data_IF_670857247437
#
_entry.id   IF_670857247437
#
_cell.length_a   1.000
_cell.length_b   1.000
_cell.length_c   1.000
_cell.angle_alpha   90.00
_cell.angle_beta   90.00
_cell.angle_gamma   90.00
#
_symmetry.space_group_name_H-M   'P 1'
#
loop_
_entity.id
_entity.type
_entity.pdbx_description
1 polymer ?
#
# COMPACT_ATOMS: atom_id res chain seq x y z
N UNK A 1 -9.41 3.31 19.42
CA UNK A 1 -9.09 3.37 17.93
C UNK A 1 -10.52 3.97 17.06
N UNK A 2 -10.72 4.48 16.03
CA UNK A 2 -11.69 4.03 15.58
C UNK A 2 -12.51 2.61 14.74
N UNK A 3 -13.37 2.52 14.88
CA UNK A 3 -13.85 0.64 14.40
C UNK A 3 -13.65 0.13 13.00
N UNK A 4 -13.02 -0.29 12.90
CA UNK A 4 -12.75 -0.89 11.28
C UNK A 4 -13.71 -1.56 10.61
N UNK A 5 -14.56 -1.90 10.49
CA UNK A 5 -15.46 -2.86 10.12
C UNK A 5 -15.58 -4.41 8.90
N UNK A 6 -15.01 -3.59 7.86
CA UNK A 6 -14.56 -4.47 7.10
C UNK A 6 -13.40 -4.72 6.82
N UNK A 7 -12.63 -5.05 8.61
CA UNK A 7 -11.17 -5.55 7.82
C UNK A 7 -11.11 -6.58 8.56
N UNK A 8 -10.64 -7.65 7.10
CA UNK A 8 -9.66 -8.88 7.13
C UNK A 8 -8.78 -9.59 7.60
N UNK A 9 -8.40 -9.82 9.02
CA UNK A 9 -7.24 -10.20 9.40
C UNK A 9 -6.52 -11.40 8.98
N UNK A 10 -5.76 -11.32 8.76
CA UNK A 10 -4.59 -12.35 8.33
C UNK A 10 -3.02 -13.40 8.94
N UNK A 11 -2.82 -12.14 9.21
CA UNK A 11 -1.93 -12.36 10.13
C UNK A 11 -2.03 -11.64 11.37
N UNK A 12 -1.57 -12.19 12.77
CA UNK A 12 -0.77 -11.59 13.97
C UNK A 12 0.29 -10.78 14.10
N UNK A 13 1.08 -9.99 14.59
CA UNK A 13 2.15 -9.17 14.74
C UNK A 13 2.65 -9.92 16.17
N UNK A 14 4.21 -10.19 15.93
CA UNK A 14 4.95 -10.93 17.11
C UNK A 14 4.78 -9.43 17.97
N UNK A 15 5.17 -10.23 19.48
CA UNK A 15 5.04 -8.49 20.10
C UNK A 15 6.99 -8.42 20.11
N UNK A 16 7.53 -8.71 19.41
CA UNK A 16 8.60 -7.78 19.00
C UNK A 16 8.61 -6.96 17.83
N UNK A 17 7.69 -7.72 16.77
CA UNK A 17 7.43 -6.31 15.65
C UNK A 17 6.68 -5.12 16.39
N UNK A 18 5.63 -5.24 17.32
CA UNK A 18 5.05 -4.52 17.93
C UNK A 18 5.97 -3.07 18.95
N UNK A 19 7.31 -3.82 19.64
CA UNK A 19 7.79 -3.11 20.50
C UNK A 19 8.69 -2.44 19.13
N UNK A 20 9.25 -3.28 18.27
CA UNK A 20 10.45 -2.45 17.31
C UNK A 20 9.78 -1.20 16.80
N UNK A 21 8.62 -1.10 16.44
CA UNK A 21 8.19 -0.49 15.45
C UNK A 21 6.82 0.69 16.44
N UNK A 22 6.70 0.76 17.60
CA UNK A 22 6.19 1.38 18.70
C UNK A 22 7.31 3.09 19.03
N UNK A 23 6.40 3.78 18.60
CA UNK A 23 7.11 5.19 18.61
C UNK A 23 8.00 5.41 17.30
N UNK A 24 8.09 4.51 16.51
CA UNK A 24 8.65 5.54 15.02
C UNK A 24 7.51 5.18 13.77
N UNK A 25 6.18 4.11 13.92
CA UNK A 25 5.35 4.79 13.34
C UNK A 25 3.75 5.54 14.39
N UNK A 26 3.22 6.41 13.82
CA UNK A 26 1.87 6.65 14.81
C UNK A 26 1.01 5.38 15.51
N UNK A 27 0.70 6.14 17.28
CA UNK A 27 0.41 5.15 17.81
C UNK A 27 -1.25 4.16 16.96
N UNK A 28 -1.78 5.17 16.13
CA UNK A 28 -3.05 4.89 15.58
C UNK A 28 -2.62 3.19 14.63
N UNK A 29 -1.07 3.08 14.39
CA UNK A 29 -1.10 2.06 13.57
C UNK A 29 -0.62 0.85 14.34
N UNK A 30 0.57 1.03 15.29
CA UNK A 30 0.43 -0.06 16.65
C UNK A 30 -1.02 -0.48 17.28
N UNK A 31 -1.98 0.31 17.36
CA UNK A 31 -3.10 0.19 18.12
C UNK A 31 -3.88 -0.84 16.73
N UNK A 32 -3.71 -0.86 14.92
CA UNK A 32 -4.28 -1.15 14.47
C UNK A 32 -3.74 -2.24 14.21
N UNK A 33 -2.32 -2.75 14.46
CA UNK A 33 -1.86 -4.23 14.49
C UNK A 33 -1.90 -5.10 15.89
N UNK A 34 -2.25 -4.24 16.80
CA UNK A 34 -2.67 -5.24 18.14
C UNK A 34 -4.27 -5.34 18.26
N UNK A 35 -5.09 -4.83 17.38
CA UNK A 35 -6.15 -4.96 17.78
C UNK A 35 -7.21 -5.97 16.66
N UNK A 36 -5.82 -5.79 15.52
CA UNK A 36 -6.73 -6.29 14.18
C UNK A 36 -5.45 -7.42 13.52
N UNK A 37 -4.22 -6.94 13.97
CA UNK A 37 -2.98 -7.46 13.23
C UNK A 37 -2.86 -7.05 11.95
N UNK A 38 -2.25 -8.05 11.02
CA UNK A 38 -2.09 -7.68 9.56
C UNK A 38 -3.34 -8.03 8.94
N UNK A 39 -3.70 -7.48 7.55
CA UNK A 39 -5.13 -7.81 7.29
C UNK A 39 -5.30 -6.71 6.17
N UNK A 40 -6.14 -6.65 5.26
CA UNK A 40 -6.82 -5.92 4.24
C UNK A 40 -8.68 -5.15 5.11
N UNK A 41 -8.46 -4.07 4.28
CA UNK A 41 -9.82 -3.13 4.14
C UNK A 41 -10.25 -2.50 3.12
N UNK A 42 -11.11 -1.38 2.95
CA UNK A 42 -11.53 -1.44 1.79
C UNK A 42 -11.62 -2.48 0.57
N UNK A 43 -12.39 -3.85 0.87
CA UNK A 43 -12.26 -4.85 -0.28
C UNK A 43 -11.28 -5.26 -0.66
N UNK A 44 -9.91 -5.17 0.25
CA UNK A 44 -8.60 -5.57 -0.30
C UNK A 44 -7.41 -4.55 -0.93
N UNK A 45 -8.46 -3.27 -0.96
CA UNK A 45 -7.60 -2.32 -2.00
C UNK A 45 -6.74 -1.71 -1.11
N UNK A 46 -6.68 -1.57 0.25
CA UNK A 46 -5.70 -1.31 1.52
C UNK A 46 -5.23 -2.26 2.40
N UNK A 47 -4.21 -2.33 2.34
CA UNK A 47 -3.70 -4.01 3.21
C UNK A 47 -2.74 -2.93 4.33
N UNK A 48 -2.90 -3.58 6.03
CA UNK A 48 -1.64 -3.11 6.82
C UNK A 48 -1.10 -4.16 7.02
N UNK A 49 0.13 -3.79 6.81
CA UNK A 49 1.55 -5.03 6.62
C UNK A 49 2.44 -5.56 7.75
N UNK A 50 3.12 -6.52 7.90
CA UNK A 50 4.36 -6.40 8.62
C UNK A 50 5.35 -5.85 7.79
N UNK A 51 5.71 -4.31 8.34
CA UNK A 51 7.11 -3.57 7.44
C UNK A 51 8.27 -4.66 7.02
N UNK A 52 8.85 -5.96 7.99
CA UNK A 52 9.84 -6.65 7.93
C UNK A 52 9.87 -7.16 6.67
N UNK A 53 8.48 -7.91 6.19
CA UNK A 53 8.45 -8.18 4.94
C UNK A 53 8.86 -7.46 3.33
N UNK A 54 8.81 -6.25 3.82
CA UNK A 54 8.95 -5.08 2.88
C UNK A 54 10.05 -4.06 2.89
N UNK A 55 10.66 -4.61 3.50
CA UNK A 55 11.96 -3.19 3.93
C UNK A 55 12.79 -3.71 2.93
N UNK A 56 13.24 -5.18 2.04
CA UNK A 56 14.29 -5.48 0.99
C UNK A 56 13.50 -5.32 0.09
N UNK A 57 12.67 -4.55 -0.48
CA UNK A 57 11.76 -4.33 -1.79
C UNK A 57 11.80 -2.83 -1.38
N UNK A 58 11.36 -2.20 -0.14
CA UNK A 58 11.47 -0.74 -0.38
C UNK A 58 13.09 -0.01 -0.68
N UNK A 59 14.46 -0.90 -0.17
CA UNK A 59 15.40 -0.61 -0.29
C UNK A 59 15.65 -0.57 -1.76
N UNK A 60 15.46 -1.80 -2.33
CA UNK A 60 15.88 -1.14 -3.97
C UNK A 60 14.69 -0.93 -4.79
N UNK A 61 13.53 -0.02 -4.28
CA UNK A 61 12.43 0.35 -4.88
C UNK A 61 12.37 2.03 -4.66
N UNK A 62 13.23 2.50 -3.61
CA UNK A 62 12.73 4.03 -3.12
C UNK A 62 13.59 4.52 -2.06
N UNK A 63 14.37 5.73 -2.99
CA UNK A 63 15.76 6.36 -2.73
C UNK A 63 15.82 6.85 -1.19
N UNK A 64 14.81 7.55 -0.63
CA UNK A 64 14.51 7.37 1.44
C UNK A 64 14.59 6.11 1.69
N UNK A 65 14.40 5.02 1.34
CA UNK A 65 14.31 4.05 2.19
C UNK A 65 14.69 4.32 3.53
N UNK A 66 15.64 4.98 3.99
CA UNK A 66 16.29 4.93 5.02
C UNK A 66 15.50 5.42 6.33
N UNK A 67 14.34 6.48 5.42
CA UNK A 67 13.22 7.21 6.17
C UNK A 67 12.32 6.33 6.58
N UNK A 68 12.27 5.45 6.01
CA UNK A 68 11.00 5.24 5.78
C UNK A 68 10.33 3.80 5.86
N UNK A 69 9.16 3.78 6.63
CA UNK A 69 8.85 2.64 7.22
C UNK A 69 7.41 2.22 6.62
N UNK A 70 7.25 0.98 5.84
CA UNK A 70 6.20 0.38 4.88
C UNK A 70 5.29 0.06 5.92
N UNK A 71 4.03 0.65 5.92
CA UNK A 71 2.99 0.60 6.45
C UNK A 71 1.70 -0.32 6.05
N UNK A 72 1.57 0.38 4.95
CA UNK A 72 0.32 -0.14 3.78
C UNK A 72 0.91 -1.14 2.85
N UNK A 73 0.39 -1.41 1.70
CA UNK A 73 0.18 -1.92 0.16
C UNK A 73 -0.97 -1.49 -0.18
N UNK A 74 -0.88 -1.30 -1.30
CA UNK A 74 -2.65 -1.25 -1.99
C UNK A 74 -2.80 -2.53 -2.49
N UNK A 75 -3.89 -2.68 -3.54
CA UNK A 75 -4.37 -3.54 -4.21
C UNK A 75 -3.84 -3.35 -5.56
N UNK A 76 -3.27 -2.63 -5.93
CA UNK A 76 -2.72 -1.73 -7.45
C UNK A 76 -1.26 -1.60 -7.63
N UNK A 77 -0.59 -2.20 -6.82
CA UNK A 77 0.84 -2.60 -6.29
C UNK A 77 2.03 -1.05 -6.11
N UNK A 78 1.21 -0.31 -5.25
CA UNK A 78 1.87 0.58 -4.39
C UNK A 78 1.68 0.43 -2.64
N UNK A 79 2.89 0.94 -2.58
CA UNK A 79 3.66 1.20 -0.66
C UNK A 79 3.10 2.52 -0.20
N UNK A 80 2.53 2.37 0.64
CA UNK A 80 2.38 3.27 1.83
C UNK A 80 3.43 3.54 2.73
N UNK A 81 4.39 4.05 2.93
CA UNK A 81 5.46 4.84 3.99
C UNK A 81 4.78 5.92 5.00
N UNK A 82 5.24 5.16 6.17
CA UNK A 82 5.47 6.48 7.23
C UNK A 82 7.19 7.38 6.89
N UNK A 83 7.18 8.52 6.66
CA UNK A 83 8.56 9.22 7.06
C UNK A 83 8.20 10.18 7.14
N UNK A 84 9.29 11.07 7.87
CA UNK A 84 8.83 12.26 8.54
C UNK A 84 7.85 12.81 8.91
N UNK A 85 7.43 12.17 9.43
CA UNK A 85 5.68 12.63 10.21
C UNK A 85 4.27 12.71 8.98
N UNK A 86 5.16 11.81 8.03
CA UNK A 86 3.91 11.95 6.83
C UNK A 86 3.81 10.65 6.38
N UNK A 87 2.99 10.52 5.84
CA UNK A 87 1.86 9.85 5.25
C UNK A 87 1.97 9.25 4.01
N UNK A 88 2.79 9.23 3.06
CA UNK A 88 3.26 8.87 1.72
C UNK A 88 3.10 7.87 0.78
N UNK A 89 2.27 7.79 -0.52
CA UNK A 89 1.90 6.63 -1.12
C UNK A 89 3.01 6.67 -2.48
N UNK A 90 3.94 5.63 -2.43
CA UNK A 90 4.80 5.56 -3.85
C UNK A 90 4.20 5.02 -4.66
N UNK A 91 3.72 5.49 -5.54
CA UNK A 91 2.98 5.26 -6.88
C UNK A 91 3.77 4.56 -8.10
N UNK A 92 3.86 2.78 -7.69
CA UNK A 92 5.20 2.51 -8.63
C UNK A 92 5.10 2.25 -9.87
N UNK A 93 3.51 2.06 -10.21
CA UNK A 93 2.90 2.21 -11.66
C UNK A 93 2.90 3.53 -12.18
N UNK A 94 2.58 4.20 -11.89
CA UNK A 94 3.18 5.99 -12.24
C UNK A 94 4.59 6.51 -11.88
N UNK A 95 5.43 6.41 -10.70
CA UNK A 95 6.64 6.81 -10.77
C UNK A 95 6.66 7.67 -9.97
N UNK A 96 5.53 8.18 -9.32
CA UNK A 96 5.23 9.61 -8.24
C UNK A 96 5.17 9.16 -7.16
N UNK A 97 5.43 9.82 -6.38
CA UNK A 97 5.31 10.19 -4.55
C UNK A 97 4.32 11.15 -4.05
N UNK A 98 2.99 10.77 -3.59
CA UNK A 98 1.93 11.37 -3.27
C UNK A 98 2.22 11.63 -1.20
N UNK A 99 1.93 13.04 -1.20
CA UNK A 99 1.06 13.07 0.53
C UNK A 99 0.10 12.84 0.69
N UNK A 100 -0.20 11.78 1.39
CA UNK A 100 -2.17 11.42 1.43
C UNK A 100 -2.05 11.62 3.00
N UNK A 101 -0.91 12.33 3.70
CA UNK A 101 -1.71 12.82 5.25
C UNK A 101 -0.54 13.44 6.06
N UNK A 102 -0.23 14.57 6.08
CA UNK A 102 0.86 15.15 7.07
C UNK A 102 0.20 15.14 8.27
N UNK A 103 -0.84 14.44 8.71
CA UNK A 103 -1.35 13.65 10.60
C UNK A 103 -2.12 12.67 10.35
N UNK A 104 -1.23 11.55 10.76
CA UNK A 104 -2.41 10.18 10.54
C UNK A 104 -3.49 10.39 11.45
N UNK A 105 -3.88 11.00 11.87
CA UNK A 105 -4.99 10.68 13.08
C UNK A 105 -6.65 11.37 12.30
N UNK A 106 -6.23 11.50 10.52
CA UNK A 106 -7.35 11.64 10.06
C UNK A 106 -7.28 10.51 9.00
N UNK A 107 -6.40 9.88 8.72
CA UNK A 107 -6.02 9.06 7.60
C UNK A 107 -7.65 7.80 7.76
N UNK A 108 -7.82 7.34 9.11
CA UNK A 108 -9.05 6.23 8.88
C UNK A 108 -10.26 6.85 8.35
N UNK A 109 -10.58 8.14 9.09
CA UNK A 109 -11.66 8.45 8.55
C UNK A 109 -11.99 9.33 7.28
N UNK A 110 -10.39 9.67 6.66
CA UNK A 110 -10.73 9.94 4.94
C UNK A 110 -10.96 8.89 4.04
N UNK A 111 -10.51 7.31 4.60
CA UNK A 111 -11.11 6.41 3.48
C UNK A 111 -12.01 6.25 3.32
N UNK A 112 -12.95 7.06 4.32
CA UNK A 112 -14.50 6.75 4.09
C UNK A 112 -15.08 7.40 3.42
N UNK A 113 -14.53 8.51 2.93
CA UNK A 113 -14.64 9.96 1.82
C UNK A 113 -14.22 9.00 0.27
N UNK A 114 -15.54 9.61 -0.57
CA UNK A 114 -14.64 8.70 -1.79
C UNK A 114 -14.10 9.40 -2.41
N UNK A 115 -14.05 10.73 -2.20
CA UNK A 115 -12.93 11.82 -2.89
C UNK A 115 -11.76 11.74 -2.56
N UNK A 116 -11.56 11.10 -1.47
CA UNK A 116 -10.40 10.87 -1.13
C UNK A 116 -9.70 9.61 -1.47
N UNK A 117 -10.47 8.51 -1.61
CA UNK A 117 -10.51 7.39 -2.70
C UNK A 117 -10.14 7.34 -3.56
N UNK A 118 -10.89 8.22 -4.85
CA UNK A 118 -10.64 8.58 -6.02
C UNK A 118 -9.52 9.23 -6.04
N UNK A 119 -8.74 10.21 -5.42
CA UNK A 119 -8.14 11.24 -6.14
C UNK A 119 -7.06 11.15 -5.35
N UNK A 120 -6.97 10.73 -3.89
CA UNK A 120 -5.67 10.52 -3.31
C UNK A 120 -5.01 9.08 -3.05
N UNK A 121 -5.91 8.36 -2.95
CA UNK A 121 -5.45 6.97 -3.40
C UNK A 121 -5.79 6.38 -4.53
N UNK A 122 -6.43 6.77 -5.71
CA UNK A 122 -6.58 6.48 -6.97
C UNK A 122 -6.98 4.83 -7.11
N UNK A 123 -7.78 5.03 -6.65
CA UNK A 123 -8.74 3.48 -6.27
C UNK A 123 -9.82 3.16 -7.50
N UNK A 124 -9.96 3.75 -8.43
CA UNK A 124 -10.92 4.04 -9.55
C UNK A 124 -10.92 2.67 -10.36
N UNK A 125 -9.35 2.64 -10.71
CA UNK A 125 -9.09 1.24 -11.82
C UNK A 125 -9.19 -0.09 -11.09
N UNK A 126 -9.04 -0.03 -9.36
CA UNK A 126 -8.56 -1.16 -8.35
C UNK A 126 -10.81 -2.13 -8.52
N UNK A 127 -11.40 -0.83 -8.13
CA UNK A 127 -12.68 -1.07 -8.30
C UNK A 127 -13.86 -1.78 -9.13
N UNK A 128 -13.22 -1.48 -11.00
CA UNK A 128 -13.26 -1.84 -11.67
C UNK A 128 -12.67 -3.59 -12.10
N UNK A 129 -11.59 -3.46 -11.62
CA UNK A 129 -10.58 -4.78 -11.93
C UNK A 129 -11.16 -5.51 -10.47
N UNK A 130 -11.36 -5.33 -9.64
CA UNK A 130 -12.29 -6.24 -8.37
C UNK A 130 -13.69 -7.07 -9.27
N UNK A 131 -14.38 -5.91 -9.57
CA UNK A 131 -15.38 -6.60 -10.43
C UNK A 131 -15.19 -7.18 -11.71
N UNK A 132 -14.56 -7.57 -12.69
CA UNK A 132 -13.80 -7.81 -13.86
C UNK A 132 -12.97 -9.40 -13.80
N UNK A 133 -12.35 -8.81 -12.65
CA UNK A 133 -11.08 -10.52 -12.25
C UNK A 133 -11.06 -10.67 -10.72
N UNK A 134 -12.21 -9.95 -10.59
CA UNK A 134 -11.72 -10.74 -9.05
C UNK A 134 -11.28 -10.39 -7.97
N UNK A 135 -11.40 -11.32 -6.41
CA UNK A 135 -10.96 -10.85 -5.31
C UNK A 135 -9.20 -11.26 -5.42
N UNK A 136 -8.31 -10.43 -4.93
CA UNK A 136 -7.11 -10.64 -5.09
C UNK A 136 -7.03 -11.29 -4.05
N UNK A 137 -5.64 -12.87 -3.90
CA UNK A 137 -4.84 -13.36 -3.21
C UNK A 137 -3.98 -12.25 -1.82
N UNK A 138 -3.98 -12.45 -0.76
CA UNK A 138 -2.91 -11.56 -0.05
C UNK A 138 -1.79 -10.81 -0.87
N UNK A 139 -0.78 -11.37 -1.20
CA UNK A 139 0.42 -11.31 -1.67
C UNK A 139 0.32 -10.62 -3.25
N UNK A 140 -1.16 -10.33 -3.91
CA UNK A 140 -1.48 -9.98 -5.07
C UNK A 140 -1.70 -8.42 -4.80
N UNK A 141 -1.73 -7.92 -6.44
CA UNK A 141 -2.10 -6.65 -6.86
C UNK A 141 -2.13 -6.67 -8.59
N UNK A 142 -3.42 -5.81 -8.77
CA UNK A 142 -3.52 -5.47 -10.28
C UNK A 142 -2.59 -4.78 -10.55
N UNK A 143 -1.35 -5.66 -11.49
CA UNK A 143 -1.02 -4.69 -12.33
C UNK A 143 -0.88 -5.07 -13.75
N UNK A 144 -0.56 -3.48 -14.41
CA UNK A 144 -0.18 -2.61 -15.49
C UNK A 144 0.61 -3.76 -16.43
N UNK A 145 -0.01 -4.50 -17.61
CA UNK A 145 0.86 -5.24 -18.26
C UNK A 145 0.30 -4.88 -20.29
N UNK A 146 1.58 -4.45 -20.73
CA UNK A 146 2.45 -4.25 -20.53
C UNK A 146 2.44 -2.71 -19.40
N UNK A 147 3.70 -2.97 -18.88
CA UNK A 147 4.33 -1.37 -17.72
C UNK A 147 3.78 -0.50 -18.40
N UNK A 148 3.13 0.21 -17.74
CA UNK A 148 2.67 1.91 -17.87
C UNK A 148 3.90 2.54 -18.66
N UNK A 149 5.17 2.62 -17.22
CA UNK A 149 6.69 3.07 -17.89
C UNK A 149 7.14 2.49 -19.13
N UNK A 150 6.70 1.75 -19.69
CA UNK A 150 6.89 0.78 -21.08
C UNK A 150 6.04 1.72 -22.31
N UNK A 151 4.95 2.60 -22.01
CA UNK A 151 4.33 3.33 -22.89
C UNK A 151 2.90 2.36 -22.66
N UNK A 152 3.05 1.38 -21.50
CA UNK A 152 1.42 0.66 -21.65
C UNK A 152 0.41 1.80 -21.45
N UNK A 153 -1.05 0.60 -21.95
CA UNK A 153 -2.50 2.00 -21.51
C UNK A 153 -2.69 1.68 -20.43
N UNK A 154 -2.91 2.94 -19.60
CA UNK A 154 -3.70 2.77 -18.42
C UNK A 154 -5.39 2.56 -18.34
N UNK A 155 -5.56 1.32 -18.89
CA UNK A 155 -7.07 0.67 -18.64
C UNK A 155 -7.04 -0.61 -18.01
N UNK A 156 -7.88 -0.63 -17.81
CA UNK A 156 -8.58 -2.05 -16.73
C UNK A 156 -8.38 -2.94 -17.78
N UNK A 157 -8.43 -3.45 -18.76
CA UNK A 157 -8.36 -4.04 -19.69
C UNK A 157 -6.94 -4.90 -19.65
N UNK A 158 -6.30 -4.14 -19.20
CA UNK A 158 -4.58 -4.36 -19.22
C UNK A 158 -4.21 -4.71 -17.71
N UNK A 159 -4.80 -4.82 -16.65
CA UNK A 159 -4.67 -5.48 -15.67
C UNK A 159 -4.75 -6.63 -15.48
N UNK A 160 -3.80 -7.54 -14.93
CA UNK A 160 -3.41 -8.95 -14.20
C UNK A 160 -3.41 -9.39 -12.66
N UNK A 161 -3.56 -10.13 -12.48
CA UNK A 161 -3.27 -10.21 -11.26
C UNK A 161 -2.02 -10.59 -10.96
N UNK A 162 -1.23 -10.03 -10.43
CA UNK A 162 0.22 -10.26 -10.80
C UNK A 162 1.10 -10.35 -8.90
N UNK A 163 1.77 -10.81 -8.59
CA UNK A 163 2.45 -10.82 -6.91
C UNK A 163 3.05 -9.54 -7.16
N UNK A 164 2.52 -9.03 -5.63
CA UNK A 164 3.14 -7.61 -5.17
C UNK A 164 4.38 -6.89 -5.74
N UNK A 165 5.28 -7.93 -4.90
CA UNK A 165 6.55 -7.66 -4.48
C UNK A 165 7.42 -7.52 -5.91
N UNK A 166 7.16 -9.00 -6.66
CA UNK A 166 8.00 -9.16 -7.75
C UNK A 166 6.92 -8.37 -8.71
N UNK A 167 6.65 -7.69 -8.51
CA UNK A 167 5.59 -6.56 -9.50
C UNK A 167 6.29 -5.18 -9.67
N UNK A 168 6.70 -4.79 -8.44
CA UNK A 168 7.62 -3.44 -7.82
C UNK A 168 8.74 -3.99 -7.99
N UNK A 169 9.17 -5.22 -7.61
CA UNK A 169 10.68 -4.92 -8.18
C UNK A 169 10.75 -5.07 -10.08
N UNK A 170 9.70 -5.67 -10.68
CA UNK A 170 10.06 -5.54 -12.10
C UNK A 170 10.19 -4.15 -12.66
N UNK A 171 8.53 -3.11 -12.25
CA UNK A 171 9.34 -1.75 -12.33
C UNK A 171 10.22 -1.10 -11.97
N UNK A 172 10.78 -1.10 -11.25
CA UNK A 172 12.25 -0.99 -10.29
C UNK A 172 13.33 -1.18 -11.15
N UNK A 173 13.37 -2.60 -11.73
CA UNK A 173 14.46 -2.78 -12.70
C UNK A 173 14.57 -2.01 -14.04
N UNK A 174 13.25 -1.82 -14.79
CA UNK A 174 13.12 -1.02 -15.99
C UNK A 174 13.19 0.56 -15.30
N UNK A 175 12.60 0.84 -14.39
CA UNK A 175 12.73 2.46 -14.27
C UNK A 175 13.59 3.29 -13.07
N UNK A 176 14.22 2.41 -12.40
CA UNK A 176 15.31 2.35 -11.52
C UNK A 176 13.91 2.87 -10.20
N UNK A 177 14.73 3.24 -8.94
CA UNK A 177 13.88 3.51 -7.56
C UNK A 177 12.91 4.49 -8.05
N UNK A 178 12.03 5.24 -7.36
CA UNK A 178 11.32 6.66 -6.94
C UNK A 178 12.10 7.08 -6.08
N UNK A 179 11.42 8.07 -6.98
CA UNK A 179 12.23 9.61 -5.72
C UNK A 179 11.27 10.08 -5.10
#
# INVERSE_FOLDING_TARGET
MENINDFISFEKPSTEVIEKYTGKVPDQIIDLWKCYGFGSMLNGYLRAINPEKYLDILKESYIRYEEAIPIFTTGMGDILVWENNYLLLLKYRKGTVDVVAGKFKFFFKNTKDDYFLEKVLDWKHYQQALNKYGKLEIDECFGYTPLLALGGPEKVENLQKVKLIEHVYLITQFMGPIE
#
